data_IF_015072857221
#
_entry.id   IF_015072857221
#
_cell.length_a   1.000
_cell.length_b   1.000
_cell.length_c   1.000
_cell.angle_alpha   90.00
_cell.angle_beta   90.00
_cell.angle_gamma   90.00
#
_symmetry.space_group_name_H-M   'P 1'
#
loop_
_entity.id
_entity.type
_entity.pdbx_description
1 polymer ?
#
# COMPACT_ATOMS: atom_id res chain seq x y z
N UNK A 1 9.36 -55.23 -33.18
CA UNK A 1 10.00 -54.26 -32.47
C UNK A 1 9.99 -52.93 -32.35
N UNK A 2 9.37 -52.74 -31.47
CA UNK A 2 9.32 -51.06 -30.74
C UNK A 2 10.71 -50.25 -30.83
N UNK A 3 11.31 -49.50 -31.55
CA UNK A 3 12.99 -49.12 -31.12
C UNK A 3 12.35 -48.24 -29.78
N UNK A 4 13.54 -48.38 -29.08
CA UNK A 4 13.64 -47.90 -28.16
C UNK A 4 13.98 -46.52 -28.02
N UNK A 5 13.37 -45.62 -27.47
CA UNK A 5 13.43 -44.30 -28.62
C UNK A 5 14.97 -43.61 -27.83
N UNK A 6 15.38 -42.82 -28.94
CA UNK A 6 17.03 -42.34 -28.81
C UNK A 6 16.95 -41.16 -27.57
N UNK A 7 18.15 -41.90 -27.07
CA UNK A 7 18.78 -40.97 -26.08
C UNK A 7 18.54 -39.58 -25.75
N UNK A 8 18.93 -39.21 -27.21
CA UNK A 8 18.88 -37.46 -27.29
C UNK A 8 16.82 -36.70 -27.38
N UNK A 9 16.47 -38.32 -27.59
CA UNK A 9 14.66 -37.90 -27.68
C UNK A 9 14.02 -37.90 -25.84
N UNK A 10 14.96 -38.64 -25.03
CA UNK A 10 14.69 -38.97 -23.78
C UNK A 10 15.29 -38.25 -23.10
N UNK A 11 16.54 -37.39 -23.07
CA UNK A 11 17.08 -36.05 -22.69
C UNK A 11 16.24 -34.90 -22.96
N UNK A 12 15.87 -34.78 -24.21
CA UNK A 12 14.83 -33.65 -24.24
C UNK A 12 13.50 -33.73 -23.72
N UNK A 13 12.79 -34.58 -23.17
CA UNK A 13 11.68 -34.95 -22.31
C UNK A 13 11.94 -34.89 -20.78
N UNK A 14 13.10 -35.06 -20.21
CA UNK A 14 13.49 -34.63 -18.95
C UNK A 14 13.98 -33.62 -18.82
N UNK A 15 14.53 -32.61 -19.44
CA UNK A 15 14.44 -31.32 -19.58
C UNK A 15 13.10 -30.32 -19.86
N UNK A 16 12.66 -30.69 -20.58
CA UNK A 16 11.08 -30.49 -21.05
C UNK A 16 9.97 -30.38 -19.57
N UNK A 17 9.91 -31.45 -19.01
CA UNK A 17 9.31 -31.55 -17.82
C UNK A 17 9.91 -30.47 -16.73
N UNK A 18 11.29 -30.63 -16.27
CA UNK A 18 11.80 -29.85 -15.35
C UNK A 18 11.48 -27.94 -15.75
N UNK A 19 11.49 -27.95 -17.23
CA UNK A 19 11.59 -26.35 -17.55
C UNK A 19 9.82 -26.61 -17.37
N UNK A 20 8.78 -27.40 -17.73
CA UNK A 20 7.28 -26.99 -17.12
C UNK A 20 7.05 -27.02 -15.66
N UNK A 21 7.47 -27.50 -15.07
CA UNK A 21 7.17 -27.54 -13.92
C UNK A 21 7.94 -26.51 -12.84
N UNK A 22 8.99 -26.05 -13.58
CA UNK A 22 9.70 -24.25 -13.21
C UNK A 22 8.30 -23.33 -13.45
N UNK A 23 7.82 -23.62 -14.62
CA UNK A 23 7.30 -22.22 -15.70
C UNK A 23 5.84 -22.20 -14.20
N UNK A 24 5.53 -23.72 -14.21
CA UNK A 24 4.12 -23.71 -13.05
C UNK A 24 4.76 -23.15 -11.60
N UNK A 25 5.74 -22.98 -10.96
CA UNK A 25 6.12 -22.63 -9.94
C UNK A 25 6.28 -20.95 -10.19
N UNK A 26 6.67 -20.85 -11.08
CA UNK A 26 6.56 -19.36 -11.59
C UNK A 26 5.07 -18.31 -11.93
N UNK A 27 4.42 -19.28 -12.57
CA UNK A 27 2.83 -18.68 -12.68
C UNK A 27 2.80 -18.31 -11.26
N UNK A 28 2.16 -19.56 -10.27
CA UNK A 28 1.66 -19.74 -9.21
C UNK A 28 1.92 -18.65 -8.35
N UNK A 29 3.59 -18.16 -8.28
CA UNK A 29 4.11 -17.65 -7.38
C UNK A 29 3.78 -15.83 -8.00
N UNK A 30 3.62 -15.26 -9.17
CA UNK A 30 2.85 -14.63 -10.04
C UNK A 30 1.77 -13.81 -9.96
N UNK A 31 0.96 -15.17 -8.77
CA UNK A 31 -0.56 -14.85 -8.23
C UNK A 31 -0.61 -13.58 -7.04
N UNK A 32 -1.11 -12.48 -6.89
CA UNK A 32 -1.13 -11.73 -6.14
C UNK A 32 -2.24 -12.13 -5.10
N UNK A 33 -2.15 -12.33 -3.28
CA UNK A 33 -2.87 -12.37 -2.79
C UNK A 33 -3.53 -13.99 -2.16
N UNK A 34 -2.66 -14.78 -2.73
CA UNK A 34 -3.34 -16.22 -2.82
C UNK A 34 -3.17 -16.94 -1.76
N UNK A 35 -4.61 -16.67 -0.60
CA UNK A 35 -4.54 -17.23 0.20
C UNK A 35 -6.24 -17.60 0.74
N UNK A 36 -6.05 -18.50 1.20
CA UNK A 36 -7.70 -19.83 1.44
C UNK A 36 -8.24 -19.03 2.52
N UNK A 37 -9.58 -19.23 2.74
CA UNK A 37 -10.56 -19.07 3.90
C UNK A 37 -10.72 -19.82 5.20
N UNK A 38 -9.23 -20.57 5.12
CA UNK A 38 -8.95 -22.22 6.21
C UNK A 38 -8.05 -21.19 7.14
N UNK A 39 -7.98 -19.95 7.34
CA UNK A 39 -7.07 -19.33 8.58
C UNK A 39 -5.64 -19.64 8.76
N UNK A 40 -5.31 -20.75 9.83
CA UNK A 40 -4.06 -21.26 10.16
C UNK A 40 -3.87 -22.22 9.56
N UNK A 41 -5.15 -23.22 8.79
CA UNK A 41 -4.56 -24.64 8.26
C UNK A 41 -4.45 -23.77 6.63
N UNK A 42 -4.62 -22.91 6.39
CA UNK A 42 -4.10 -22.35 5.10
C UNK A 42 -2.89 -21.86 5.20
N UNK A 43 -2.52 -21.72 6.09
CA UNK A 43 -0.95 -21.19 6.21
C UNK A 43 0.26 -22.46 6.23
N UNK A 44 -0.55 -23.80 7.09
CA UNK A 44 -0.04 -24.84 6.79
C UNK A 44 0.16 -25.74 5.74
N UNK A 45 -0.89 -26.07 4.86
CA UNK A 45 -1.20 -26.53 3.96
C UNK A 45 -0.56 -25.87 2.60
N UNK A 46 -0.18 -24.70 2.66
CA UNK A 46 0.69 -24.10 2.07
C UNK A 46 2.01 -24.05 2.12
N UNK A 47 2.47 -24.07 3.52
CA UNK A 47 4.10 -24.17 3.49
C UNK A 47 4.28 -26.09 3.26
N UNK A 48 3.12 -27.30 3.32
CA UNK A 48 3.40 -28.48 2.81
C UNK A 48 3.88 -28.33 1.45
N UNK A 49 2.82 -27.77 0.76
CA UNK A 49 2.32 -27.64 -0.38
C UNK A 49 3.99 -27.32 -1.26
N UNK A 50 4.51 -26.29 -1.16
CA UNK A 50 5.78 -25.45 -0.81
C UNK A 50 6.97 -26.48 -1.01
N UNK A 51 6.74 -26.95 0.45
CA UNK A 51 8.05 -28.16 0.43
C UNK A 51 7.82 -29.04 -0.20
N UNK A 52 6.82 -29.98 -0.36
CA UNK A 52 6.06 -31.07 -1.76
C UNK A 52 6.92 -30.56 -3.19
N UNK A 53 6.30 -29.14 -3.49
CA UNK A 53 6.81 -28.72 -4.97
C UNK A 53 8.10 -28.43 -5.58
N UNK A 54 8.88 -28.19 -4.30
CA UNK A 54 10.61 -28.09 -4.43
C UNK A 54 11.25 -29.11 -4.44
N UNK A 55 10.35 -30.24 -3.47
CA UNK A 55 10.67 -31.63 -3.32
C UNK A 55 10.79 -32.43 -4.76
N UNK A 56 9.71 -32.39 -5.38
CA UNK A 56 9.49 -32.77 -6.82
C UNK A 56 10.03 -31.92 -8.24
N UNK A 57 10.33 -30.94 -7.98
CA UNK A 57 11.02 -30.06 -8.62
C UNK A 57 12.94 -30.58 -8.41
N UNK A 58 12.97 -31.11 -7.32
CA UNK A 58 14.33 -31.47 -6.81
C UNK A 58 14.63 -32.60 -7.83
N UNK A 59 12.98 -33.48 -7.93
CA UNK A 59 13.03 -35.45 -8.64
C UNK A 59 13.32 -35.16 -10.42
N UNK A 60 12.61 -34.18 -10.60
CA UNK A 60 12.96 -33.44 -12.30
C UNK A 60 13.88 -33.21 -12.83
N UNK A 61 15.02 -32.06 -11.48
CA UNK A 61 16.18 -31.88 -12.12
C UNK A 61 17.16 -32.77 -11.87
N UNK A 62 17.16 -34.06 -11.14
CA UNK A 62 18.18 -34.91 -10.56
C UNK A 62 18.02 -36.17 -12.17
N UNK A 63 16.61 -35.79 -12.56
CA UNK A 63 16.68 -36.65 -13.74
C UNK A 63 17.00 -35.87 -15.50
N UNK A 64 16.72 -34.58 -15.04
CA UNK A 64 17.37 -33.83 -16.47
C UNK A 64 19.30 -33.58 -16.24
N UNK A 65 19.40 -33.84 -15.13
CA UNK A 65 20.82 -33.78 -14.81
C UNK A 65 21.64 -34.85 -14.46
N UNK A 66 20.74 -36.25 -15.26
CA UNK A 66 21.64 -37.61 -14.72
C UNK A 66 22.42 -38.03 -15.80
N UNK A 67 23.20 -37.30 -16.56
CA UNK A 67 23.71 -37.98 -17.53
C UNK A 67 24.89 -36.72 -17.96
N UNK A 68 24.96 -36.36 -17.07
CA UNK A 68 26.19 -35.79 -17.54
C UNK A 68 28.07 -36.25 -17.38
N UNK A 69 27.82 -37.36 -17.48
CA UNK A 69 29.30 -37.90 -17.56
C UNK A 69 29.73 -37.66 -18.96
N UNK A 70 31.15 -37.42 -17.84
CA UNK A 70 32.54 -36.76 -18.46
C UNK A 70 33.43 -38.10 -18.81
N UNK A 71 33.76 -38.32 -19.92
CA UNK A 71 34.69 -39.09 -20.66
C UNK A 71 35.90 -38.75 -21.00
N UNK A 72 36.69 -39.09 -19.66
CA UNK A 72 38.46 -38.26 -19.52
C UNK A 72 38.76 -39.81 -19.56
N UNK A 73 39.73 -39.54 -20.69
CA UNK A 73 40.47 -40.93 -21.30
C UNK A 73 40.16 -42.66 -21.09
N UNK A 74 39.09 -42.37 -22.09
CA UNK A 74 38.37 -43.64 -21.82
C UNK A 74 38.00 -44.46 -20.63
N UNK A 75 37.81 -43.70 -19.72
CA UNK A 75 37.41 -44.16 -18.09
C UNK A 75 36.21 -43.42 -18.44
N UNK A 76 34.83 -43.96 -17.95
CA UNK A 76 33.54 -43.81 -17.92
C UNK A 76 33.73 -43.37 -16.06
N UNK A 77 33.85 -42.48 -15.60
CA UNK A 77 34.33 -41.63 -14.00
C UNK A 77 32.66 -41.90 -13.88
N UNK A 78 32.16 -42.30 -12.83
CA UNK A 78 30.67 -41.91 -12.68
C UNK A 78 30.66 -41.50 -10.81
N UNK A 79 31.01 -40.71 -10.64
CA UNK A 79 31.23 -40.06 -9.38
C UNK A 79 29.60 -39.79 -8.63
N UNK A 80 28.95 -40.88 -8.25
CA UNK A 80 27.88 -40.77 -7.42
C UNK A 80 27.67 -40.31 -6.73
N UNK A 81 28.44 -39.24 -6.10
CA UNK A 81 28.19 -38.17 -4.69
C UNK A 81 28.10 -37.06 -5.35
N UNK A 82 28.56 -36.76 -6.63
CA UNK A 82 28.43 -35.10 -7.21
C UNK A 82 27.04 -35.20 -8.18
N UNK A 83 26.90 -36.40 -8.34
CA UNK A 83 25.27 -36.37 -9.37
C UNK A 83 23.89 -35.36 -8.60
N UNK A 84 24.25 -35.53 -7.02
CA UNK A 84 23.09 -34.53 -6.26
C UNK A 84 23.37 -33.60 -6.41
N UNK A 85 24.57 -32.98 -6.47
CA UNK A 85 25.31 -31.39 -6.15
C UNK A 85 24.32 -30.58 -6.84
N UNK A 86 24.53 -30.97 -8.39
CA UNK A 86 23.94 -30.09 -9.17
C UNK A 86 22.01 -29.99 -9.18
N UNK A 87 21.47 -30.62 -8.95
CA UNK A 87 19.96 -30.90 -8.90
C UNK A 87 19.79 -30.63 -7.26
N UNK A 88 20.31 -30.46 -6.17
CA UNK A 88 19.96 -29.63 -5.14
C UNK A 88 20.25 -28.11 -5.36
N UNK A 89 21.53 -27.94 -5.96
CA UNK A 89 22.10 -26.63 -5.87
C UNK A 89 21.02 -25.93 -6.99
N UNK A 90 20.81 -26.37 -7.83
CA UNK A 90 19.45 -25.49 -8.66
C UNK A 90 17.77 -25.47 -8.28
N UNK A 91 17.51 -26.47 -7.53
CA UNK A 91 16.20 -26.41 -6.92
C UNK A 91 16.40 -25.39 -5.57
N UNK A 92 17.78 -25.12 -4.93
CA UNK A 92 17.57 -24.05 -3.95
C UNK A 92 18.20 -22.67 -4.54
N UNK A 93 18.52 -22.49 -5.49
CA UNK A 93 18.27 -21.48 -6.64
C UNK A 93 17.30 -21.02 -7.05
N UNK A 94 16.57 -21.56 -7.59
CA UNK A 94 15.02 -21.79 -8.08
C UNK A 94 14.41 -21.31 -6.62
N UNK A 95 14.55 -21.78 -5.36
CA UNK A 95 13.66 -20.82 -4.36
C UNK A 95 14.15 -19.81 -4.16
N UNK A 96 15.11 -19.34 -3.56
CA UNK A 96 15.58 -18.12 -3.70
C UNK A 96 14.86 -17.15 -4.85
N UNK A 97 15.23 -17.85 -6.14
CA UNK A 97 14.74 -16.74 -7.59
C UNK A 97 12.94 -16.60 -7.19
N UNK A 98 12.36 -17.20 -7.10
CA UNK A 98 11.29 -16.94 -6.59
C UNK A 98 10.79 -16.42 -5.67
N UNK A 99 11.85 -16.83 -4.12
CA UNK A 99 11.39 -15.52 -3.21
C UNK A 99 11.37 -14.08 -3.61
N UNK A 100 12.65 -13.87 -4.40
CA UNK A 100 13.20 -12.30 -4.66
C UNK A 100 11.93 -11.77 -5.91
N UNK A 101 11.20 -12.75 -6.50
CA UNK A 101 10.43 -12.65 -7.71
C UNK A 101 9.16 -12.28 -6.86
N UNK A 102 8.68 -12.97 -6.00
CA UNK A 102 7.39 -12.63 -4.69
C UNK A 102 7.66 -10.93 -4.32
N UNK A 103 9.17 -10.46 -4.45
CA UNK A 103 9.23 -9.19 -3.67
C UNK A 103 8.54 -7.92 -4.82
N UNK A 104 8.26 -8.47 -5.93
CA UNK A 104 7.55 -7.98 -7.53
C UNK A 104 6.25 -8.45 -7.32
N UNK A 105 5.67 -8.67 -6.44
CA UNK A 105 4.50 -9.24 -6.70
C UNK A 105 3.54 -8.66 -5.67
N UNK A 106 2.06 -7.40 -5.92
CA UNK A 106 1.83 -6.49 -4.74
C UNK A 106 0.81 -7.62 -4.09
N UNK A 107 1.34 -7.94 -2.47
CA UNK A 107 0.58 -8.05 -1.59
C UNK A 107 1.51 -9.57 -1.41
N UNK A 108 2.42 -9.73 -2.03
CA UNK A 108 3.54 -10.55 -1.33
C UNK A 108 4.87 -9.97 -0.84
N UNK A 109 5.36 -11.05 0.13
CA UNK A 109 6.48 -10.64 0.72
C UNK A 109 7.86 -11.41 0.61
N UNK A 110 8.92 -11.32 0.26
CA UNK A 110 10.44 -12.34 -0.28
C UNK A 110 10.15 -12.88 1.54
N UNK A 111 10.92 -14.11 1.80
CA UNK A 111 10.81 -14.78 3.02
C UNK A 111 11.99 -16.05 3.26
N UNK A 112 12.72 -15.68 4.06
CA UNK A 112 13.81 -16.47 4.27
C UNK A 112 13.33 -17.96 4.45
N UNK A 113 12.59 -17.72 5.44
CA UNK A 113 11.71 -18.88 6.27
C UNK A 113 11.20 -19.74 5.09
N UNK A 114 10.58 -19.29 4.25
CA UNK A 114 10.00 -19.68 2.91
C UNK A 114 11.12 -20.34 1.84
N UNK A 115 12.04 -20.00 2.16
CA UNK A 115 13.37 -20.72 1.25
C UNK A 115 13.86 -21.64 2.23
N UNK A 116 13.65 -21.60 3.43
CA UNK A 116 14.08 -22.67 4.43
C UNK A 116 13.31 -24.12 4.18
N UNK A 117 12.17 -23.67 4.20
CA UNK A 117 10.82 -24.47 3.93
C UNK A 117 10.93 -25.39 2.22
N UNK A 118 11.37 -24.63 1.66
CA UNK A 118 10.66 -25.34 0.12
C UNK A 118 12.68 -25.72 0.14
N UNK A 119 13.81 -25.73 0.63
CA UNK A 119 14.92 -26.16 0.77
C UNK A 119 14.33 -27.81 1.44
N UNK A 120 13.70 -27.76 3.00
CA UNK A 120 13.17 -29.05 3.72
C UNK A 120 12.50 -29.99 2.39
N UNK A 121 11.96 -29.59 1.69
CA UNK A 121 11.19 -30.68 0.85
C UNK A 121 12.22 -30.89 -0.19
N UNK A 122 13.31 -30.35 -0.96
CA UNK A 122 14.72 -30.75 -1.45
C UNK A 122 15.07 -31.81 -0.35
N UNK A 123 16.10 -31.45 0.44
CA UNK A 123 16.45 -32.12 1.49
C UNK A 123 15.40 -33.71 1.93
N UNK A 124 13.91 -33.81 2.10
CA UNK A 124 13.39 -34.86 2.16
C UNK A 124 13.59 -35.54 1.09
N UNK A 125 13.81 -34.72 -0.29
CA UNK A 125 13.49 -35.86 -1.65
C UNK A 125 14.75 -36.58 -1.89
N UNK A 126 15.67 -35.56 -1.96
CA UNK A 126 17.46 -36.19 -1.54
C UNK A 126 17.42 -37.35 -0.48
N UNK A 127 16.66 -37.39 0.77
CA UNK A 127 16.81 -38.39 1.37
C UNK A 127 16.03 -39.41 0.81
N UNK A 128 14.48 -39.32 0.05
CA UNK A 128 14.00 -40.61 0.10
C UNK A 128 14.89 -41.06 -1.21
N UNK A 129 15.62 -40.45 -1.92
CA UNK A 129 16.39 -40.81 -3.02
C UNK A 129 17.67 -41.72 -2.95
N UNK A 130 18.21 -41.10 -1.76
CA UNK A 130 19.28 -41.94 -1.06
C UNK A 130 18.82 -43.38 -0.68
N UNK A 131 17.59 -43.53 -0.31
CA UNK A 131 16.93 -44.70 0.07
C UNK A 131 16.23 -45.25 -0.91
N UNK A 132 16.34 -44.92 -2.29
CA UNK A 132 15.55 -45.70 -3.24
C UNK A 132 14.41 -45.43 -3.75
N UNK A 133 13.48 -44.65 -2.78
CA UNK A 133 12.15 -44.69 -2.88
C UNK A 133 11.61 -43.65 -3.75
N UNK A 134 12.62 -43.25 -4.84
CA UNK A 134 12.12 -42.12 -5.54
C UNK A 134 12.21 -42.75 -7.24
N UNK A 135 12.89 -43.73 -6.94
CA UNK A 135 12.93 -44.85 -8.69
C UNK A 135 11.47 -45.37 -8.58
N UNK A 136 10.50 -45.34 -8.36
CA UNK A 136 8.67 -45.47 -8.59
C UNK A 136 8.13 -44.70 -9.52
N UNK A 137 8.83 -42.94 -8.45
CA UNK A 137 8.23 -41.64 -9.34
C UNK A 137 8.77 -41.67 -10.66
N UNK A 138 9.71 -41.58 -10.33
CA UNK A 138 11.01 -41.56 -11.70
C UNK A 138 10.42 -42.73 -12.73
N UNK A 139 10.25 -43.91 -12.64
CA UNK A 139 9.81 -45.22 -13.30
C UNK A 139 8.53 -44.98 -13.43
N UNK A 140 7.12 -44.67 -12.82
CA UNK A 140 5.76 -44.28 -13.95
C UNK A 140 5.84 -42.91 -15.10
N UNK A 141 6.78 -42.04 -14.55
CA UNK A 141 7.29 -40.70 -15.74
C UNK A 141 8.05 -41.31 -16.46
N UNK A 142 8.83 -42.25 -16.64
CA UNK A 142 9.76 -42.88 -17.70
C UNK A 142 9.25 -43.59 -18.56
N UNK A 143 7.78 -44.60 -18.12
CA UNK A 143 7.12 -45.48 -19.09
C UNK A 143 6.00 -44.77 -19.96
N UNK A 144 5.97 -43.25 -19.08
CA UNK A 144 5.04 -42.72 -20.09
C UNK A 144 5.17 -42.29 -21.89
N UNK A 145 4.67 -42.67 -22.40
CA UNK A 145 4.73 -41.98 -24.02
C UNK A 145 5.08 -40.45 -24.79
N UNK A 146 5.64 -39.85 -25.42
CA UNK A 146 5.66 -38.62 -25.38
C UNK A 146 4.05 -38.10 -25.43
N UNK A 147 3.67 -38.34 -25.97
CA UNK A 147 1.66 -38.05 -26.81
C UNK A 147 1.01 -38.36 -25.65
N UNK A 148 1.28 -39.04 -24.44
CA UNK A 148 0.43 -39.34 -23.15
C UNK A 148 1.04 -37.66 -22.46
N UNK A 149 2.44 -37.69 -22.13
CA UNK A 149 2.49 -36.59 -21.12
C UNK A 149 1.81 -35.08 -21.81
N UNK A 150 1.71 -34.55 -23.03
CA UNK A 150 1.12 -33.83 -23.56
C UNK A 150 -0.66 -33.91 -23.08
N UNK A 151 -1.34 -34.69 -23.43
CA UNK A 151 -2.45 -35.39 -22.83
C UNK A 151 -2.68 -35.30 -21.14
N UNK A 152 -1.60 -35.29 -20.57
CA UNK A 152 -1.87 -35.40 -18.80
C UNK A 152 -1.76 -34.09 -18.39
N UNK A 153 -0.53 -33.50 -18.82
CA UNK A 153 0.22 -31.88 -18.21
C UNK A 153 -0.44 -31.01 -19.12
N UNK A 154 -1.21 -31.18 -19.74
CA UNK A 154 -1.60 -30.01 -20.38
C UNK A 154 -3.72 -29.30 -19.77
N UNK A 155 -3.84 -30.51 -19.77
CA UNK A 155 -5.47 -30.21 -19.12
C UNK A 155 -5.36 -30.00 -17.02
N UNK A 156 -3.70 -30.35 -16.55
CA UNK A 156 -3.77 -30.43 -15.52
C UNK A 156 -3.54 -28.98 -15.54
N UNK A 157 -2.56 -28.27 -16.22
CA UNK A 157 -2.22 -26.84 -16.34
C UNK A 157 -3.39 -26.03 -16.45
N UNK A 158 -4.14 -26.65 -17.52
CA UNK A 158 -5.69 -25.53 -17.65
C UNK A 158 -6.66 -25.60 -16.57
N UNK A 159 -6.62 -26.91 -15.83
CA UNK A 159 -7.87 -27.38 -14.65
C UNK A 159 -7.31 -26.77 -13.41
N UNK A 160 -5.72 -26.29 -13.14
CA UNK A 160 -4.90 -25.57 -12.14
C UNK A 160 -5.00 -23.82 -12.50
N UNK A 161 -5.30 -23.40 -13.53
CA UNK A 161 -5.53 -21.71 -14.34
C UNK A 161 -6.98 -21.63 -13.94
N UNK A 162 -8.03 -22.46 -14.80
CA UNK A 162 -9.35 -22.45 -14.28
C UNK A 162 -10.00 -22.56 -12.75
N UNK A 163 -9.34 -23.52 -12.10
CA UNK A 163 -9.65 -23.57 -10.55
C UNK A 163 -8.83 -22.56 -9.50
N UNK A 164 -8.14 -21.71 -10.28
CA UNK A 164 -7.48 -20.10 -9.43
C UNK A 164 -8.18 -19.19 -10.02
N UNK A 165 -8.78 -19.23 -11.63
CA UNK A 165 -9.49 -17.95 -11.67
C UNK A 165 -11.12 -18.46 -10.45
N UNK A 166 -11.56 -19.49 -10.20
CA UNK A 166 -12.76 -20.01 -9.80
C UNK A 166 -12.67 -19.91 -8.41
N UNK A 167 -11.53 -20.12 -7.58
CA UNK A 167 -11.43 -19.89 -6.23
C UNK A 167 -11.08 -18.74 -6.04
N UNK A 168 -9.81 -17.76 -6.71
CA UNK A 168 -9.38 -16.81 -5.97
C UNK A 168 -10.12 -15.35 -6.99
N UNK A 169 -10.83 -15.41 -8.39
CA UNK A 169 -11.21 -14.29 -8.95
C UNK A 169 -12.62 -13.87 -9.05
N UNK A 170 -13.35 -14.79 -8.26
CA UNK A 170 -15.17 -14.21 -8.12
C UNK A 170 -15.43 -13.04 -7.47
N UNK A 171 -15.04 -12.61 -6.46
CA UNK A 171 -14.88 -11.61 -5.24
C UNK A 171 -14.15 -10.46 -5.90
N UNK A 172 -12.57 -10.86 -5.95
CA UNK A 172 -11.55 -10.19 -6.18
C UNK A 172 -11.80 -9.05 -7.74
N UNK A 173 -12.32 -9.75 -8.29
CA UNK A 173 -12.65 -9.23 -9.95
C UNK A 173 -13.91 -7.92 -10.10
N UNK A 174 -15.26 -7.90 -8.98
CA UNK A 174 -15.91 -7.04 -8.77
C UNK A 174 -15.03 -5.64 -8.17
N UNK A 175 -14.06 -6.03 -6.97
CA UNK A 175 -13.64 -5.09 -6.76
C UNK A 175 -12.08 -4.38 -7.27
N UNK A 176 -12.00 -5.01 -8.07
CA UNK A 176 -10.65 -4.81 -9.44
C UNK A 176 -11.33 -4.24 -10.35
N UNK A 177 -12.84 -4.22 -10.70
CA UNK A 177 -13.63 -3.46 -11.71
C UNK A 177 -13.95 -1.99 -10.84
N UNK A 178 -13.96 -2.19 -9.75
CA UNK A 178 -14.45 -0.89 -9.63
C UNK A 178 -12.64 -0.09 -9.34
N UNK A 179 -11.82 -0.72 -9.33
CA UNK A 179 -10.45 -0.10 -8.90
C UNK A 179 -9.65 0.51 -10.24
N UNK A 180 -10.23 -0.77 -11.87
CA UNK A 180 -9.82 -0.03 -12.83
C UNK A 180 -10.71 1.38 -13.35
N UNK A 181 -12.15 1.76 -12.73
CA UNK A 181 -12.92 2.46 -13.25
C UNK A 181 -12.71 3.79 -12.66
N UNK A 182 -11.88 3.93 -11.14
CA UNK A 182 -11.19 4.99 -10.38
C UNK A 182 -9.89 5.31 -11.20
N UNK A 183 -8.95 4.04 -11.59
CA UNK A 183 -7.69 4.88 -12.73
C UNK A 183 -8.48 5.33 -13.39
N UNK A 184 -9.47 5.05 -14.50
CA UNK A 184 -10.33 5.20 -15.62
C UNK A 184 -10.36 6.67 -15.41
N UNK A 185 -10.70 7.23 -13.97
CA UNK A 185 -11.21 8.92 -13.82
C UNK A 185 -12.55 8.40 -13.34
N UNK A 186 -13.46 7.37 -13.87
CA UNK A 186 -14.86 7.51 -13.60
C UNK A 186 -15.39 7.13 -12.21
N UNK A 187 -15.28 8.09 -11.52
CA UNK A 187 -15.02 8.05 -9.84
C UNK A 187 -16.58 7.79 -9.10
N UNK A 188 -17.71 8.29 -9.69
CA UNK A 188 -18.75 7.61 -9.30
C UNK A 188 -19.46 6.48 -9.75
N UNK A 189 -19.05 5.84 -10.71
CA UNK A 189 -19.08 4.74 -11.06
C UNK A 189 -18.25 3.83 -10.15
N UNK A 190 -16.73 3.83 -9.94
CA UNK A 190 -16.09 3.21 -8.87
C UNK A 190 -16.71 3.22 -7.69
N UNK A 191 -16.87 4.79 -6.86
CA UNK A 191 -17.04 4.68 -5.90
C UNK A 191 -19.33 3.89 -5.35
N UNK A 192 -19.79 3.67 -5.88
CA UNK A 192 -21.00 2.96 -6.16
C UNK A 192 -20.57 1.57 -6.23
N UNK A 193 -19.68 0.91 -7.26
CA UNK A 193 -19.14 -0.31 -7.44
C UNK A 193 -18.75 -0.91 -6.16
N UNK A 194 -17.50 0.06 -4.99
CA UNK A 194 -17.26 -0.45 -3.95
C UNK A 194 -17.89 -0.54 -2.34
N UNK A 195 -19.02 0.49 -2.65
CA UNK A 195 -19.88 0.39 -1.72
C UNK A 195 -20.66 -0.90 -1.90
N UNK A 196 -21.44 -0.94 -3.31
CA UNK A 196 -22.02 -2.31 -3.54
C UNK A 196 -21.24 -3.87 -2.97
N UNK A 197 -20.37 -3.48 -3.54
CA UNK A 197 -19.12 -4.64 -2.93
C UNK A 197 -19.06 -5.61 -1.58
N UNK A 198 -19.09 -4.33 -0.59
CA UNK A 198 -19.32 -4.44 0.57
C UNK A 198 -20.33 -4.14 1.05
N UNK A 199 -21.75 -3.72 0.68
CA UNK A 199 -22.56 -4.52 0.84
C UNK A 199 -23.59 -5.53 0.87
N UNK A 200 -22.82 -6.46 -0.46
CA UNK A 200 -23.20 -7.68 -0.81
C UNK A 200 -22.31 -8.90 0.00
N UNK A 201 -21.39 -8.43 0.42
CA UNK A 201 -20.00 -9.07 1.12
C UNK A 201 -19.37 -8.81 2.37
N UNK A 202 -20.17 -8.44 3.20
CA UNK A 202 -20.06 -7.84 4.15
C UNK A 202 -18.62 -8.18 5.07
N UNK A 203 -18.96 -9.49 5.15
CA UNK A 203 -17.75 -10.55 5.76
C UNK A 203 -16.44 -10.96 5.22
N UNK A 204 -16.53 -10.21 3.71
CA UNK A 204 -15.24 -10.55 2.53
C UNK A 204 -14.22 -9.62 3.52
N UNK A 205 -13.21 -10.44 2.87
CA UNK A 205 -11.96 -9.56 3.50
C UNK A 205 -11.63 -8.30 2.55
N UNK A 206 -11.65 -8.01 1.65
CA UNK A 206 -11.54 -6.42 0.60
C UNK A 206 -13.17 -5.56 0.82
N UNK A 207 -14.02 -5.83 1.66
CA UNK A 207 -15.20 -5.08 2.09
C UNK A 207 -14.67 -3.48 2.81
N UNK A 208 -13.65 -4.14 4.14
CA UNK A 208 -13.45 -2.80 4.97
C UNK A 208 -12.44 -1.85 3.69
N UNK A 209 -11.81 -2.53 3.07
CA UNK A 209 -11.09 -1.51 1.87
C UNK A 209 -11.78 -1.29 1.07
N UNK A 210 -13.10 -1.50 0.29
CA UNK A 210 -13.74 -0.91 -0.57
C UNK A 210 -14.24 -0.15 -0.09
N UNK A 211 -15.44 -0.02 1.20
CA UNK A 211 -15.65 1.13 2.09
C UNK A 211 -15.11 2.41 1.84
N UNK A 212 -13.58 2.16 2.59
CA UNK A 212 -12.34 3.00 2.52
C UNK A 212 -12.03 3.55 1.23
N UNK A 213 -12.00 3.11 0.17
CA UNK A 213 -11.81 3.25 -1.50
C UNK A 213 -13.03 4.12 -1.44
N UNK A 214 -14.28 3.56 -1.58
CA UNK A 214 -15.77 4.55 -2.06
C UNK A 214 -15.61 6.29 -0.78
N UNK A 215 -15.11 5.80 0.26
CA UNK A 215 -15.38 6.88 0.90
C UNK A 215 -13.79 8.45 0.05
N UNK A 216 -12.86 7.61 0.13
CA UNK A 216 -11.82 8.47 -0.20
C UNK A 216 -12.05 9.40 -1.63
N UNK A 217 -12.81 8.39 -3.08
CA UNK A 217 -12.99 9.26 -4.11
C UNK A 217 -14.23 9.64 -3.82
N UNK A 218 -15.40 9.94 -2.76
CA UNK A 218 -16.19 10.68 -2.23
C UNK A 218 -15.45 11.93 -1.61
N UNK A 219 -14.73 11.86 -0.97
CA UNK A 219 -14.56 13.27 -0.24
C UNK A 219 -13.50 13.99 -0.95
N UNK A 220 -12.32 13.36 -2.16
CA UNK A 220 -10.95 13.53 -2.69
C UNK A 220 -11.40 14.39 -4.10
N UNK A 221 -12.06 13.30 -4.92
CA UNK A 221 -12.48 13.10 -6.47
C UNK A 221 -13.90 13.96 -6.21
N UNK A 222 -14.99 13.66 -5.85
CA UNK A 222 -16.23 13.72 -5.85
C UNK A 222 -16.61 15.37 -4.93
N UNK A 223 -15.73 15.62 -4.11
CA UNK A 223 -15.84 16.93 -2.93
C UNK A 223 -17.09 17.07 -2.32
N UNK A 224 -17.53 15.26 -1.84
CA UNK A 224 -18.82 15.45 -1.41
C UNK A 224 -18.25 14.62 0.14
N UNK A 225 -17.85 15.67 1.03
CA UNK A 225 -17.15 15.35 2.26
C UNK A 225 -18.28 14.48 3.23
N UNK A 226 -19.74 15.23 3.46
CA UNK A 226 -20.73 14.14 4.51
C UNK A 226 -21.27 12.81 3.83
N UNK A 227 -20.46 12.48 2.55
CA UNK A 227 -21.06 11.37 2.07
C UNK A 227 -19.49 10.72 2.66
N UNK A 228 -18.26 10.99 2.49
CA UNK A 228 -17.59 10.18 3.05
C UNK A 228 -17.34 10.34 4.13
N UNK A 229 -17.32 11.10 4.91
CA UNK A 229 -17.54 10.59 6.73
C UNK A 229 -18.54 9.83 6.84
N UNK A 230 -19.56 9.86 6.16
CA UNK A 230 -20.81 8.65 6.78
C UNK A 230 -20.18 7.47 6.23
N UNK A 231 -19.34 7.41 5.38
CA UNK A 231 -18.59 5.87 4.75
C UNK A 231 -17.66 5.49 5.66
N UNK A 232 -16.90 6.16 6.41
CA UNK A 232 -15.92 6.28 7.58
C UNK A 232 -15.92 5.90 8.44
N UNK A 233 -17.39 6.69 9.28
CA UNK A 233 -17.92 6.12 10.72
C UNK A 233 -18.20 4.66 10.29
N UNK A 234 -18.94 4.00 9.27
CA UNK A 234 -19.52 2.98 8.86
C UNK A 234 -18.26 1.92 8.46
N UNK A 235 -17.04 2.27 8.24
CA UNK A 235 -15.84 1.80 8.19
C UNK A 235 -15.28 1.37 9.78
N UNK A 236 -15.42 1.96 10.38
CA UNK A 236 -14.79 2.01 12.04
C UNK A 236 -16.01 1.11 12.52
N UNK A 237 -17.45 1.11 12.29
CA UNK A 237 -18.35 0.22 12.83
C UNK A 237 -18.72 -1.01 12.45
N UNK A 238 -18.69 -0.98 11.29
CA UNK A 238 -18.77 -2.24 10.94
C UNK A 238 -17.46 -3.29 10.90
N UNK A 239 -16.88 -2.70 10.79
CA UNK A 239 -14.93 -3.11 10.81
C UNK A 239 -14.02 -3.22 11.72
N UNK A 240 -14.50 -2.88 12.87
CA UNK A 240 -13.66 -2.56 14.01
C UNK A 240 -12.56 -3.57 14.26
N UNK A 241 -13.05 -4.84 13.79
CA UNK A 241 -11.41 -5.61 13.87
C UNK A 241 -10.04 -5.50 13.20
N UNK A 242 -10.40 -4.44 12.55
CA UNK A 242 -9.28 -4.13 11.67
C UNK A 242 -8.59 -2.67 12.03
N UNK A 243 -7.61 -2.91 12.61
CA UNK A 243 -6.73 -1.96 13.47
C UNK A 243 -6.39 -0.79 12.45
N UNK A 244 -5.73 -1.75 11.32
CA UNK A 244 -5.09 -0.57 10.04
C UNK A 244 -6.22 0.10 10.19
N UNK A 245 -7.59 -0.28 9.08
CA UNK A 245 -8.28 0.82 8.74
C UNK A 245 -9.09 1.52 9.41
N UNK A 246 -8.78 1.10 10.92
CA UNK A 246 -9.48 2.16 12.13
C UNK A 246 -8.73 3.44 11.87
N UNK A 247 -7.49 3.74 12.13
CA UNK A 247 -6.45 4.23 11.92
C UNK A 247 -6.51 5.62 11.25
N UNK A 248 -6.87 4.52 9.34
CA UNK A 248 -7.18 5.62 8.66
C UNK A 248 -8.65 6.19 8.25
N UNK A 249 -9.59 5.33 8.73
CA UNK A 249 -10.65 6.14 8.52
C UNK A 249 -11.03 7.07 9.40
N UNK A 250 -10.54 7.03 10.55
CA UNK A 250 -10.13 8.13 11.55
C UNK A 250 -9.57 9.67 11.39
N UNK A 251 -8.62 9.25 10.69
CA UNK A 251 -7.70 10.03 9.42
C UNK A 251 -8.48 10.73 8.73
N UNK A 252 -9.75 9.69 7.97
CA UNK A 252 -10.28 10.23 6.74
C UNK A 252 -11.61 11.39 7.68
N UNK A 253 -11.74 11.12 8.53
CA UNK A 253 -12.91 11.59 8.91
C UNK A 253 -12.59 13.47 9.04
N UNK A 254 -11.54 13.25 10.23
CA UNK A 254 -11.06 14.82 10.30
C UNK A 254 -10.57 15.52 8.78
N UNK A 255 -10.10 14.58 7.76
CA UNK A 255 -9.84 15.25 6.90
C UNK A 255 -10.93 15.10 5.63
N UNK A 256 -12.54 15.28 6.20
CA UNK A 256 -14.07 14.96 5.15
C UNK A 256 -14.37 16.38 5.60
N UNK A 257 -14.73 17.46 5.17
CA UNK A 257 -13.83 17.75 4.48
C UNK A 257 -12.03 18.33 4.83
N UNK A 258 -11.29 18.49 4.22
CA UNK A 258 -9.91 18.39 4.32
C UNK A 258 -9.31 19.89 4.54
N UNK A 259 -9.47 20.64 5.63
CA UNK A 259 -8.76 21.54 6.31
C UNK A 259 -7.92 22.04 5.75
N UNK A 260 -6.67 21.40 5.87
CA UNK A 260 -5.47 21.48 6.11
C UNK A 260 -4.67 20.15 4.87
N UNK A 261 -4.72 20.63 3.34
CA UNK A 261 -4.32 19.24 3.02
C UNK A 261 -2.51 19.03 2.83
N UNK A 262 -1.91 18.26 3.43
CA UNK A 262 -1.19 18.10 3.47
C UNK A 262 -0.51 16.82 2.24
N UNK A 263 -0.06 17.67 1.33
CA UNK A 263 0.27 16.69 0.14
C UNK A 263 2.04 17.01 0.10
N UNK A 264 2.76 16.19 -0.28
CA UNK A 264 3.76 16.23 -1.03
C UNK A 264 4.12 17.20 -1.96
N UNK A 265 5.44 18.57 -1.67
CA UNK A 265 5.45 19.00 -2.96
C UNK A 265 4.03 20.39 -2.45
N UNK A 266 3.03 20.45 -1.68
CA UNK A 266 2.05 21.25 -1.69
C UNK A 266 2.46 22.90 -1.46
N UNK A 267 2.55 24.18 -2.01
CA UNK A 267 2.64 25.29 -2.06
C UNK A 267 1.74 26.23 -1.75
N UNK A 268 1.77 27.12 -0.78
CA UNK A 268 1.04 28.30 -0.52
C UNK A 268 1.60 29.63 -0.42
N UNK A 269 1.54 30.60 -1.07
CA UNK A 269 2.04 31.89 -1.13
C UNK A 269 1.01 32.91 -0.33
N UNK A 270 1.79 33.08 1.08
CA UNK A 270 1.09 34.30 1.61
C UNK A 270 1.47 35.54 1.43
N UNK A 271 0.61 36.82 1.23
CA UNK A 271 1.07 37.90 1.45
C UNK A 271 0.67 38.82 2.57
N UNK A 272 0.86 40.12 2.77
CA UNK A 272 0.27 41.34 3.07
C UNK A 272 -0.86 41.56 2.72
N UNK A 273 -2.17 41.67 3.53
CA UNK A 273 -3.37 42.04 2.82
C UNK A 273 -3.47 43.47 1.75
N UNK A 274 -2.39 44.10 2.68
CA UNK A 274 -2.65 45.73 2.57
C UNK A 274 -2.06 45.71 0.85
N UNK A 275 -0.49 45.22 0.64
CA UNK A 275 -0.16 46.06 -0.59
C UNK A 275 0.10 44.54 -1.61
N UNK A 276 -0.39 42.98 -1.14
CA UNK A 276 -0.44 41.67 -1.78
C UNK A 276 1.07 41.16 -1.59
N UNK A 277 1.39 41.11 -0.61
CA UNK A 277 2.92 40.10 -0.63
C UNK A 277 4.10 41.38 -1.23
N UNK A 278 3.64 42.25 -1.67
CA UNK A 278 5.03 43.62 -1.88
C UNK A 278 6.10 43.89 -0.64
N UNK A 279 5.39 44.14 0.59
CA UNK A 279 5.61 44.57 1.87
C UNK A 279 6.46 42.82 2.02
N UNK A 280 5.09 42.15 2.24
CA UNK A 280 5.68 41.12 3.59
C UNK A 280 5.17 39.80 2.87
N UNK A 281 5.92 39.04 1.80
CA UNK A 281 5.66 37.35 1.47
C UNK A 281 6.03 36.24 2.68
N UNK A 282 5.25 35.61 2.23
CA UNK A 282 6.02 33.86 2.91
C UNK A 282 5.94 33.17 2.16
N UNK A 283 6.36 31.81 1.49
CA UNK A 283 6.29 30.51 0.77
C UNK A 283 5.98 29.54 1.64
N UNK A 284 5.24 28.85 1.75
CA UNK A 284 5.04 27.42 2.67
C UNK A 284 4.96 26.11 1.75
N UNK A 285 6.23 25.35 1.92
CA UNK A 285 5.93 24.22 1.39
C UNK A 285 6.04 22.84 2.55
N UNK A 286 5.13 22.31 1.72
CA UNK A 286 4.83 21.10 2.56
C UNK A 286 5.86 19.83 2.15
N UNK A 287 6.50 19.09 2.34
CA UNK A 287 7.23 18.12 2.49
C UNK A 287 7.07 16.72 3.41
N UNK A 288 6.89 15.60 2.47
CA UNK A 288 6.74 14.13 3.01
C UNK A 288 8.13 13.72 3.77
N UNK A 289 8.46 13.77 5.29
CA UNK A 289 9.69 13.08 5.95
C UNK A 289 9.49 12.02 6.39
N UNK A 290 8.41 11.71 6.08
CA UNK A 290 8.10 10.25 6.60
C UNK A 290 6.75 9.89 6.91
N UNK A 291 6.29 8.43 6.19
CA UNK A 291 4.98 8.19 5.66
C UNK A 291 4.06 8.71 7.00
N UNK A 292 3.39 9.48 6.11
CA UNK A 292 2.11 10.38 6.94
C UNK A 292 2.85 11.39 8.33
N UNK A 293 3.95 11.97 8.17
CA UNK A 293 4.87 12.93 8.81
C UNK A 293 5.29 14.25 7.52
N UNK A 294 4.54 15.29 7.86
CA UNK A 294 4.93 16.36 7.18
C UNK A 294 5.83 17.15 8.05
N UNK A 295 6.50 18.02 7.15
CA UNK A 295 7.41 19.06 7.19
C UNK A 295 6.20 20.18 6.16
N UNK A 296 6.35 21.17 7.19
CA UNK A 296 5.91 22.47 6.57
C UNK A 296 7.33 23.33 6.51
N UNK A 297 7.91 23.84 5.54
CA UNK A 297 8.73 25.16 5.93
C UNK A 297 7.93 26.39 5.35
N UNK A 298 8.12 27.27 6.09
CA UNK A 298 7.85 28.67 5.73
C UNK A 298 8.56 29.86 5.97
N UNK A 299 9.12 30.35 4.48
CA UNK A 299 9.89 31.19 4.20
C UNK A 299 9.53 32.58 4.26
N UNK A 300 10.33 33.39 4.90
CA UNK A 300 9.60 34.91 5.05
C UNK A 300 10.24 36.16 3.61
N UNK A 301 10.07 36.71 2.85
CA UNK A 301 10.33 37.97 2.65
C UNK A 301 9.97 38.70 2.79
N UNK A 302 10.96 40.33 2.85
CA UNK A 302 10.47 41.01 3.21
C UNK A 302 11.04 42.36 1.57
N UNK A 303 10.48 42.72 0.98
CA UNK A 303 10.48 42.59 -0.57
C UNK A 303 11.49 41.16 -0.98
N UNK A 304 12.21 41.32 -1.77
CA UNK A 304 13.23 40.41 -2.74
C UNK A 304 13.73 39.50 -1.56
N UNK A 305 14.04 40.16 -0.34
CA UNK A 305 15.36 39.68 0.94
C UNK A 305 14.49 38.33 1.55
N UNK A 306 15.36 37.36 1.42
CA UNK A 306 14.60 36.42 2.66
C UNK A 306 15.16 36.86 4.06
N UNK A 307 14.25 36.50 4.51
CA UNK A 307 14.20 37.23 6.18
C UNK A 307 14.46 36.07 7.49
N UNK A 308 13.83 35.13 7.05
CA UNK A 308 13.82 33.96 7.83
C UNK A 308 13.14 32.68 7.42
N UNK A 309 13.59 31.24 7.81
CA UNK A 309 12.50 30.13 6.94
C UNK A 309 12.28 29.33 8.75
N UNK A 310 11.05 29.50 8.92
CA UNK A 310 10.71 28.02 10.45
C UNK A 310 9.82 27.14 9.40
N UNK A 311 10.18 25.80 10.18
CA UNK A 311 9.76 24.36 9.65
C UNK A 311 8.63 24.24 10.84
N UNK A 312 7.87 23.58 10.58
CA UNK A 312 6.59 22.97 11.64
C UNK A 312 6.08 21.88 11.03
N UNK A 313 6.41 20.60 12.23
CA UNK A 313 5.95 19.46 11.54
C UNK A 313 4.47 18.86 11.86
N UNK A 314 3.83 18.70 10.93
CA UNK A 314 2.12 17.89 11.04
C UNK A 314 2.22 16.12 11.04
N UNK A 315 1.56 15.61 12.08
CA UNK A 315 0.99 13.92 11.40
C UNK A 315 -0.43 13.75 12.09
N UNK A 316 -0.96 13.09 11.51
CA UNK A 316 -2.59 12.82 11.55
C UNK A 316 -2.25 11.37 12.71
N UNK A 317 -3.03 11.10 14.13
CA UNK A 317 -3.01 10.41 14.73
C UNK A 317 -4.28 10.36 15.51
N UNK A 318 -4.84 9.74 14.77
CA UNK A 318 -6.52 8.99 15.19
C UNK A 318 -7.59 10.37 14.45
N UNK A 319 -8.36 10.88 15.68
CA UNK A 319 -8.60 12.21 15.01
C UNK A 319 -8.56 13.59 14.72
N UNK A 320 -7.04 13.65 15.71
CA UNK A 320 -5.78 14.71 15.51
C UNK A 320 -5.05 15.03 14.45
N UNK A 321 -5.07 16.59 14.00
CA UNK A 321 -4.24 16.86 13.55
C UNK A 321 -2.96 17.56 14.31
N UNK A 322 -1.71 16.65 14.02
CA UNK A 322 -0.80 17.12 15.51
C UNK A 322 0.31 17.90 14.77
N UNK A 323 0.75 18.48 15.56
CA UNK A 323 1.68 19.99 15.38
C UNK A 323 2.95 20.10 16.52
N UNK A 324 4.61 19.96 15.79
CA UNK A 324 5.01 20.09 16.93
C UNK A 324 6.59 21.02 16.17
N UNK A 325 6.76 21.27 16.54
CA UNK A 325 8.72 22.25 16.50
C UNK A 325 9.71 21.44 16.02
N UNK A 326 9.89 20.56 16.56
CA UNK A 326 10.58 19.14 15.97
C UNK A 326 9.51 17.73 16.25
N UNK A 327 10.39 16.50 14.63
CA UNK A 327 9.47 15.65 14.32
C UNK A 327 8.77 15.10 15.75
N UNK A 328 7.33 14.97 15.17
CA UNK A 328 6.35 14.67 16.35
C UNK A 328 6.47 13.14 17.13
N UNK A 329 5.89 13.71 18.66
CA UNK A 329 6.38 12.74 19.27
C UNK A 329 4.93 12.57 20.40
N UNK A 330 4.85 12.26 21.19
CA UNK A 330 3.72 12.29 22.74
C UNK A 330 3.56 13.74 22.92
N UNK A 331 4.47 14.26 22.89
CA UNK A 331 4.11 16.00 23.19
C UNK A 331 3.61 16.84 22.30
N UNK A 332 3.35 16.28 20.87
CA UNK A 332 2.49 17.38 19.86
C UNK A 332 1.92 18.04 20.38
N UNK A 333 1.67 18.91 19.96
CA UNK A 333 0.27 19.93 20.46
C UNK A 333 -0.97 19.20 19.24
N UNK A 334 -2.13 19.64 19.78
CA UNK A 334 -3.37 19.62 18.87
C UNK A 334 -3.60 20.90 18.14
N UNK A 335 -3.58 20.49 16.69
CA UNK A 335 -3.74 21.70 15.89
C UNK A 335 -5.04 21.90 15.48
N UNK A 336 -5.81 20.66 15.09
CA UNK A 336 -6.90 20.18 14.98
C UNK A 336 -7.37 19.21 15.22
N UNK A 337 -9.04 18.84 15.31
CA UNK A 337 -9.43 17.36 15.98
C UNK A 337 -10.64 17.55 15.61
N UNK A 338 -10.91 16.08 15.08
CA UNK A 338 -12.78 15.97 14.48
C UNK A 338 -13.47 14.82 15.85
N UNK A 339 -14.31 15.37 15.74
CA UNK A 339 -15.56 16.38 15.00
C UNK A 339 -15.06 17.62 14.92
N UNK A 340 -14.87 18.56 14.06
CA UNK A 340 -15.82 20.10 14.06
C UNK A 340 -16.80 19.95 13.88
N UNK A 341 -16.62 21.00 14.93
CA UNK A 341 -18.07 22.08 15.14
C UNK A 341 -18.17 23.23 15.58
N UNK A 342 -19.23 24.10 15.32
CA UNK A 342 -19.13 25.74 15.62
C UNK A 342 -18.92 25.92 17.08
N UNK A 343 -17.23 26.64 17.41
CA UNK A 343 -17.39 26.76 18.93
C UNK A 343 -16.84 25.73 19.90
N UNK A 344 -16.32 24.75 19.11
CA UNK A 344 -15.27 24.02 19.44
C UNK A 344 -13.67 24.49 20.14
N UNK A 345 -13.27 24.05 21.08
CA UNK A 345 -12.46 24.87 22.30
C UNK A 345 -11.11 23.93 22.62
N UNK A 346 -10.23 24.23 22.89
CA UNK A 346 -9.39 23.70 23.46
C UNK A 346 -8.10 24.37 24.08
N UNK A 347 -7.22 24.35 24.96
CA UNK A 347 -5.89 25.03 25.16
C UNK A 347 -4.41 24.55 24.25
N UNK A 348 -3.84 25.43 23.56
CA UNK A 348 -2.83 24.95 23.01
C UNK A 348 -1.50 25.56 23.55
N UNK A 349 -0.45 24.89 24.22
CA UNK A 349 1.18 25.00 24.00
C UNK A 349 1.77 25.50 22.87
N UNK A 350 2.57 26.58 23.41
CA UNK A 350 3.84 27.47 22.15
C UNK A 350 4.79 27.60 22.66
N UNK A 351 5.43 26.45 23.31
CA UNK A 351 7.03 26.69 24.16
C UNK A 351 6.54 26.92 25.43
N UNK A 352 6.47 28.28 26.09
CA UNK A 352 5.99 29.12 26.97
C UNK A 352 5.07 29.25 27.18
N UNK A 353 4.11 29.97 25.67
CA UNK A 353 3.06 30.84 25.91
C UNK A 353 1.81 29.46 26.03
N UNK A 354 0.62 29.75 26.34
CA UNK A 354 -0.60 29.35 26.06
C UNK A 354 -1.67 30.07 25.36
N UNK A 355 -2.40 29.13 24.63
CA UNK A 355 -3.42 30.44 23.31
C UNK A 355 -5.06 29.17 23.93
N UNK A 356 -5.85 29.81 24.30
CA UNK A 356 -6.78 29.43 23.84
C UNK A 356 -7.61 28.99 22.50
N UNK A 357 -7.69 27.97 21.80
CA UNK A 357 -8.14 27.84 20.54
C UNK A 357 -9.78 27.55 20.22
N UNK A 358 -10.21 28.53 19.76
CA UNK A 358 -11.56 28.06 18.88
C UNK A 358 -11.96 27.85 17.31
N UNK A 359 -12.78 27.08 17.66
CA UNK A 359 -13.15 26.85 15.90
C UNK A 359 -14.68 27.07 15.53
N UNK A 360 -14.65 28.11 14.51
CA UNK A 360 -15.86 29.10 14.09
C UNK A 360 -16.09 28.48 12.56
N UNK A 361 -17.26 27.93 12.37
CA UNK A 361 -17.29 28.28 10.54
C UNK A 361 -17.99 29.11 10.31
N UNK A 362 -17.68 30.16 9.39
CA UNK A 362 -17.68 30.98 8.55
C UNK A 362 -19.04 30.79 7.75
N UNK A 363 -20.10 31.97 8.18
CA UNK A 363 -21.00 31.78 7.23
C UNK A 363 -21.31 32.56 5.73
N UNK A 364 -19.97 32.98 5.52
CA UNK A 364 -19.94 34.17 4.23
C UNK A 364 -18.70 32.83 3.30
N UNK A 365 -18.60 33.66 2.49
CA UNK A 365 -17.21 33.29 1.46
C UNK A 365 -16.15 34.08 1.45
N UNK A 366 -15.09 33.56 1.71
CA UNK A 366 -13.62 34.79 2.13
C UNK A 366 -12.86 34.45 0.68
N UNK A 367 -13.38 36.15 0.50
CA UNK A 367 -12.98 36.44 -0.26
C UNK A 367 -11.32 36.98 -0.19
N UNK A 368 -9.99 36.63 -0.96
CA UNK A 368 -8.24 36.71 -1.17
C UNK A 368 -8.02 36.93 -2.60
N UNK A 369 -6.61 36.85 -2.39
CA UNK A 369 -6.21 37.04 -4.37
C UNK A 369 -6.62 36.46 -4.50
N UNK A 370 -6.05 35.17 -4.06
CA UNK A 370 -6.20 33.32 -5.03
C UNK A 370 -7.33 33.34 -5.30
N UNK A 371 -8.93 33.63 -4.85
CA UNK A 371 -9.93 33.97 -5.46
C UNK A 371 -11.30 33.68 -3.87
N UNK A 372 -12.15 33.16 -4.33
CA UNK A 372 -13.28 33.02 -3.72
C UNK A 372 -13.60 31.78 -2.75
N UNK A 373 -13.24 31.70 -1.31
CA UNK A 373 -13.57 30.23 -1.10
C UNK A 373 -14.76 30.33 -0.23
N UNK A 374 -15.36 29.12 -0.32
CA UNK A 374 -16.89 28.72 0.54
C UNK A 374 -16.72 27.38 1.35
N UNK A 375 -18.01 27.49 2.68
CA UNK A 375 -17.75 26.78 3.70
C UNK A 375 -16.32 26.51 4.52
N UNK A 376 -15.93 28.02 4.78
CA UNK A 376 -14.18 27.90 5.54
C UNK A 376 -14.64 27.90 6.89
N UNK A 377 -13.74 27.49 7.56
CA UNK A 377 -13.73 27.77 9.30
C UNK A 377 -12.31 28.51 9.48
N UNK A 378 -12.76 29.11 10.52
CA UNK A 378 -11.32 29.85 11.47
C UNK A 378 -11.33 29.28 12.49
N UNK A 379 -9.79 29.33 13.17
CA UNK A 379 -9.65 29.13 13.95
C UNK A 379 -8.76 30.38 14.79
N UNK A 380 -9.50 30.55 16.30
CA UNK A 380 -9.18 32.08 16.75
C UNK A 380 -7.82 30.89 17.67
N UNK A 381 -7.34 32.28 17.74
CA UNK A 381 -6.16 32.06 19.03
C UNK A 381 -6.10 33.23 20.01
N UNK A 382 -5.87 32.97 20.93
CA UNK A 382 -6.15 33.63 22.03
C UNK A 382 -5.01 33.42 23.25
N UNK A 383 -4.04 34.28 23.39
CA UNK A 383 -2.92 33.82 23.71
C UNK A 383 -3.12 34.58 25.46
N UNK A 384 -2.39 33.84 26.50
CA UNK A 384 -2.81 34.66 27.62
C UNK A 384 -1.80 35.71 27.70
N UNK A 385 -0.86 35.80 27.22
CA UNK A 385 0.49 37.25 27.62
C UNK A 385 -0.34 38.01 26.71
N UNK A 386 -1.03 38.22 26.05
CA UNK A 386 -1.68 39.57 25.41
C UNK A 386 -3.64 39.24 24.88
N UNK A 387 -4.34 39.08 26.36
CA UNK A 387 -6.14 38.14 26.43
C UNK A 387 -6.92 39.90 25.11
N UNK A 388 -6.10 41.08 25.38
CA UNK A 388 -6.80 41.96 24.22
C UNK A 388 -6.69 41.61 22.76
N UNK A 389 -6.03 40.89 22.34
CA UNK A 389 -5.70 40.32 20.94
C UNK A 389 -5.89 38.85 20.49
N UNK A 390 -6.98 38.54 19.81
CA UNK A 390 -7.44 37.56 19.32
C UNK A 390 -6.59 37.19 17.02
N UNK A 391 -6.18 36.33 17.39
CA UNK A 391 -5.34 36.36 15.82
C UNK A 391 -6.69 35.03 15.15
N UNK A 392 -6.93 35.55 13.92
CA UNK A 392 -7.80 34.85 13.35
C UNK A 392 -6.79 34.18 12.23
N UNK A 393 -7.39 32.61 12.34
CA UNK A 393 -6.59 32.01 10.69
C UNK A 393 -7.62 30.87 9.95
N UNK A 394 -7.72 31.80 9.07
CA UNK A 394 -9.20 30.97 7.83
C UNK A 394 -8.95 29.97 7.16
N UNK A 395 -9.72 28.64 7.04
CA UNK A 395 -9.11 27.60 6.40
C UNK A 395 -10.19 26.95 5.20
N UNK A 396 -10.40 26.68 4.04
CA UNK A 396 -11.22 26.53 3.09
C UNK A 396 -10.81 25.17 3.05
N UNK A 397 -11.90 24.54 2.88
CA UNK A 397 -12.24 22.98 2.38
C UNK A 397 -10.69 22.67 1.04
N UNK A 398 -9.76 21.89 1.12
CA UNK A 398 -9.44 21.34 0.15
C UNK A 398 -8.49 22.09 0.02
N UNK A 399 -7.99 22.95 0.32
CA UNK A 399 -7.58 24.35 -0.06
C UNK A 399 -5.76 24.66 0.94
N UNK A 400 -6.67 24.47 2.56
CA UNK A 400 -5.84 24.90 3.45
C UNK A 400 -6.14 26.48 4.12
N UNK A 401 -4.72 26.89 4.54
CA UNK A 401 -4.98 28.77 4.76
C UNK A 401 -5.16 29.26 3.72
N UNK A 402 -6.02 30.47 4.12
CA UNK A 402 -6.37 31.22 3.22
C UNK A 402 -6.25 32.81 3.28
N UNK A 403 -6.87 33.30 4.78
CA UNK A 403 -6.42 34.34 5.32
C UNK A 403 -5.95 34.35 6.74
N UNK A 404 -5.40 35.13 7.39
CA UNK A 404 -5.41 35.84 8.43
C UNK A 404 -5.56 37.13 9.33
N UNK A 405 -6.17 37.28 9.82
CA UNK A 405 -7.28 38.58 10.58
C UNK A 405 -6.48 38.69 12.20
N UNK A 406 -6.18 39.99 12.48
CA UNK A 406 -6.38 40.25 13.87
C UNK A 406 -7.18 41.09 14.46
N UNK A 407 -8.12 40.67 15.25
CA UNK A 407 -9.15 41.35 15.90
C UNK A 407 -8.44 41.94 17.48
N UNK A 408 -8.99 43.08 17.64
CA UNK A 408 -8.64 44.06 18.46
C UNK A 408 -9.30 44.83 18.72
N UNK A 409 -9.09 45.75 19.85
CA UNK A 409 -10.48 47.07 20.39
C UNK A 409 -10.66 47.84 19.29
N UNK A 410 -10.17 48.06 18.16
CA UNK A 410 -10.82 48.90 17.08
C UNK A 410 -11.69 47.96 16.17
N UNK A 411 -11.69 46.74 16.16
CA UNK A 411 -12.36 45.44 15.69
C UNK A 411 -11.57 44.46 14.69
N UNK A 412 -12.11 43.99 14.14
CA UNK A 412 -10.99 42.97 12.64
C UNK A 412 -10.58 43.75 11.63
N UNK A 413 -8.82 43.28 11.73
CA UNK A 413 -8.12 43.74 10.66
C UNK A 413 -7.65 42.31 9.59
N UNK A 414 -7.63 43.04 8.87
CA UNK A 414 -7.01 41.60 8.06
C UNK A 414 -5.44 41.81 7.77
N UNK A 415 -4.86 40.73 8.41
CA UNK A 415 -3.19 41.14 8.03
C UNK A 415 -2.47 40.44 7.07
N UNK A 416 -2.63 38.87 6.65
CA UNK A 416 -2.08 38.05 5.38
C UNK A 416 -3.05 37.51 4.68
N UNK A 417 -3.21 37.42 3.22
CA UNK A 417 -3.65 36.59 2.66
C UNK A 417 -3.44 35.69 1.91
N UNK A 418 -4.36 34.43 1.07
CA UNK A 418 -3.70 33.40 0.16
C UNK A 418 -3.39 34.23 -0.87
N UNK A 419 -2.22 34.35 -1.79
CA UNK A 419 -1.93 35.02 -3.14
C UNK A 419 -1.82 33.73 -4.39
N UNK A 420 -1.47 32.57 -4.06
CA UNK A 420 -1.34 31.62 -5.33
C UNK A 420 -1.18 30.47 -4.29
N UNK A 421 -1.74 29.39 -4.94
CA UNK A 421 -1.10 27.91 -4.23
C UNK A 421 -1.30 26.58 -4.99
N UNK A 422 -0.45 26.04 -5.01
CA UNK A 422 -0.39 24.86 -5.33
C UNK A 422 -0.23 22.99 -5.05
N UNK A 423 -1.50 22.32 -4.87
CA UNK A 423 -1.53 21.02 -3.97
C UNK A 423 -1.53 20.28 -4.72
N UNK A 424 -0.99 20.12 -6.39
CA UNK A 424 -0.30 18.76 -7.25
C UNK A 424 0.78 18.23 -6.98
N UNK A 425 1.16 17.70 -6.25
CA UNK A 425 2.30 16.44 -7.04
C UNK A 425 2.50 16.39 -8.10
#
# INVERSE_FOLDING_TARGET
>A
MILSPDPRTKKFFYRARLVFWCALIFYFSSVPYLKTDLGVWDTILRKIAHAAVYGLLFVFARSAFADSSVNIAGATVRPRRFELVWPVLFSIIYAVSDEYHQTFVPGRSGSAADVLIDTSGVALAVWLEIKGHTARINRFFREMKPNRAIFLFLPILLAAVLAVKLLFFGASHDFMRAAKLAEAGRYVDAAVRYERFADRRPSHRLASSAIFEAAGIYNFQLRLPAKAASLYRRAEADYSSDPALLVRARAGLLRSPDYFPLIDGAQWVEGDSATGGANMKAIWSAHEVSTGVFRVDKKFFAGPMVVTTRSVYYAVSGYALLESQSRPDSGSAVFLEHPIYHGKKWSRRDGARVAGITVEFVPTAVKVRAGVFGECIRIGEKYTDSPGVIRYSYYAPYVGWVLTTISGSRGEHRNSELITFKLRG
#
